data_IF_520094594540
#
_entry.id   IF_520094594540
#
_cell.length_a   1.000
_cell.length_b   1.000
_cell.length_c   1.000
_cell.angle_alpha   90.00
_cell.angle_beta   90.00
_cell.angle_gamma   90.00
#
_symmetry.space_group_name_H-M   'P 1'
#
loop_
_entity.id
_entity.type
_entity.pdbx_description
1 polymer ?
#
# COMPACT_ATOMS: atom_id res chain seq x y z
N UNK A 1 -8.86 -20.56 7.90
CA UNK A 1 -8.93 -19.13 7.13
C UNK A 1 -7.86 -19.14 6.32
N UNK A 2 -8.01 -18.34 5.13
CA UNK A 2 -7.31 -18.50 3.78
C UNK A 2 -5.70 -17.70 4.41
N UNK A 3 -4.74 -18.20 3.86
CA UNK A 3 -3.78 -17.63 3.74
C UNK A 3 -3.75 -15.78 3.79
N UNK A 4 -4.62 -15.14 3.19
CA UNK A 4 -4.37 -13.49 2.70
C UNK A 4 -5.20 -13.31 4.05
N UNK A 5 -6.17 -14.22 4.21
CA UNK A 5 -7.09 -13.11 5.57
C UNK A 5 -5.92 -13.07 6.52
N UNK A 6 -5.42 -14.22 6.93
CA UNK A 6 -4.31 -14.22 7.83
C UNK A 6 -3.44 -13.03 8.36
N UNK A 7 -2.64 -12.99 6.95
CA UNK A 7 -2.27 -11.83 6.33
C UNK A 7 -2.66 -10.33 6.57
N UNK A 8 -3.31 -10.16 6.12
CA UNK A 8 -4.04 -8.61 6.61
C UNK A 8 -4.72 -8.52 7.70
N UNK A 9 -5.17 -9.50 8.63
CA UNK A 9 -5.20 -9.37 9.77
C UNK A 9 -3.76 -9.30 11.06
N UNK A 10 -2.79 -9.76 10.63
CA UNK A 10 -1.59 -9.10 11.06
C UNK A 10 -1.31 -7.87 10.44
N UNK A 11 -1.14 -7.38 9.64
CA UNK A 11 -1.28 -6.16 8.86
C UNK A 11 -2.30 -5.46 9.61
N UNK A 12 -3.33 -5.63 10.16
CA UNK A 12 -3.84 -4.54 10.83
C UNK A 12 -3.36 -4.36 12.38
N UNK A 13 -3.32 -6.10 12.97
CA UNK A 13 -2.59 -6.08 14.26
C UNK A 13 -1.60 -4.63 14.43
N UNK A 14 -0.55 -4.55 13.17
CA UNK A 14 0.36 -3.94 13.20
C UNK A 14 0.19 -2.19 12.86
N UNK A 15 -0.97 -2.36 12.17
CA UNK A 15 -1.13 -0.53 11.92
C UNK A 15 -1.91 -0.20 13.22
N UNK A 16 -2.46 -0.83 14.17
CA UNK A 16 -3.24 -0.43 15.60
C UNK A 16 -2.85 -0.83 16.61
N UNK A 17 -1.13 -1.48 16.19
CA UNK A 17 -0.05 -0.96 16.95
C UNK A 17 1.11 -0.01 17.13
N UNK A 18 1.44 0.13 15.70
CA UNK A 18 2.73 1.29 15.53
C UNK A 18 2.46 2.57 14.87
N UNK A 19 0.74 2.48 14.24
CA UNK A 19 0.45 3.40 13.49
C UNK A 19 -0.63 4.14 13.74
N UNK A 20 -1.06 3.93 15.14
CA UNK A 20 -2.64 5.02 15.66
C UNK A 20 -2.41 6.58 15.51
N UNK A 21 -1.22 7.01 15.22
CA UNK A 21 -1.49 8.33 15.37
C UNK A 21 -1.56 8.94 13.51
N UNK A 22 -1.55 7.88 12.90
CA UNK A 22 -1.84 8.20 11.13
C UNK A 22 -2.79 7.85 11.11
N UNK A 23 -2.95 6.23 11.16
CA UNK A 23 -3.89 5.49 10.70
C UNK A 23 -5.65 5.81 11.90
N UNK A 24 -6.44 6.20 11.31
CA UNK A 24 -7.62 5.98 12.10
C UNK A 24 -8.44 4.53 12.23
N UNK A 25 -8.71 4.03 11.22
CA UNK A 25 -9.12 2.49 11.02
C UNK A 25 -8.19 1.73 9.88
N UNK A 26 -9.16 0.88 9.88
CA UNK A 26 -8.61 -0.33 8.59
C UNK A 26 -9.75 -1.41 8.31
N UNK A 27 -9.77 -2.15 7.17
CA UNK A 27 -10.79 -2.62 6.80
C UNK A 27 -10.60 -3.55 5.92
N UNK A 28 -10.79 -5.01 5.70
CA UNK A 28 -10.62 -6.06 4.92
C UNK A 28 -11.78 -5.71 4.00
N UNK A 29 -11.37 -5.74 2.66
CA UNK A 29 -12.69 -5.93 1.82
C UNK A 29 -12.38 -7.42 1.18
N UNK A 30 -13.67 -7.85 0.57
CA UNK A 30 -13.92 -8.90 0.47
C UNK A 30 -14.49 -8.95 -1.20
N UNK A 31 -14.25 -9.87 -1.83
CA UNK A 31 -14.84 -10.21 -3.46
C UNK A 31 -16.26 -10.58 -3.26
N UNK A 32 -16.83 -10.88 -4.40
CA UNK A 32 -18.08 -10.86 -4.56
C UNK A 32 -18.44 -12.90 -4.12
N UNK A 33 -16.90 -13.95 -4.06
CA UNK A 33 -16.94 -15.22 -3.40
C UNK A 33 -16.40 -15.01 -1.82
N UNK A 34 -16.79 -13.98 -1.08
CA UNK A 34 -16.19 -13.83 0.51
C UNK A 34 -14.46 -14.30 0.41
N UNK A 35 -13.93 -13.75 -0.51
CA UNK A 35 -12.27 -14.14 -0.70
C UNK A 35 -11.68 -12.75 -0.15
N UNK A 36 -10.89 -12.50 0.63
CA UNK A 36 -10.41 -11.38 1.11
C UNK A 36 -9.80 -10.79 -0.24
N UNK A 37 -9.90 -9.63 -0.71
CA UNK A 37 -9.19 -8.88 -1.92
C UNK A 37 -8.41 -7.94 -1.50
N UNK A 38 -8.69 -6.70 -0.84
CA UNK A 38 -7.70 -6.01 -0.14
C UNK A 38 -7.72 -5.52 1.32
N UNK A 39 -6.29 -5.31 1.90
CA UNK A 39 -6.82 -4.40 3.21
C UNK A 39 -6.69 -2.59 2.91
N UNK A 40 -8.00 -1.97 3.25
CA UNK A 40 -8.25 -0.37 2.98
C UNK A 40 -7.91 -0.14 4.45
N UNK A 41 -7.07 1.37 4.94
CA UNK A 41 -6.69 2.15 5.91
C UNK A 41 -6.98 3.74 5.07
N UNK A 42 -7.97 3.68 6.21
CA UNK A 42 -8.30 5.16 6.44
C UNK A 42 -7.03 6.19 7.32
N UNK A 43 -6.76 7.26 6.91
CA UNK A 43 -5.58 8.33 7.35
C UNK A 43 -6.33 9.42 8.31
N UNK A 44 -5.91 9.72 9.31
CA UNK A 44 -6.64 11.78 9.78
C UNK A 44 -6.48 12.34 8.63
N UNK A 45 -5.58 12.60 7.33
CA UNK A 45 -5.99 13.65 6.35
C UNK A 45 -7.04 13.31 5.52
N UNK A 46 -8.22 12.20 5.82
CA UNK A 46 -8.82 12.16 4.96
C UNK A 46 -8.57 10.96 3.87
N UNK A 47 -7.54 10.88 3.64
CA UNK A 47 -6.77 9.76 2.68
C UNK A 47 -7.12 8.51 2.87
N UNK A 48 -6.85 7.68 2.28
CA UNK A 48 -6.64 6.19 1.93
C UNK A 48 -5.52 5.60 1.59
N UNK A 49 -5.22 4.35 2.25
CA UNK A 49 -4.32 3.62 1.76
C UNK A 49 -4.86 1.76 1.58
N UNK A 50 -5.10 1.46 0.40
CA UNK A 50 -5.23 -0.06 -0.22
C UNK A 50 -3.99 -0.54 -0.38
N UNK A 51 -3.85 -1.70 0.22
CA UNK A 51 -3.02 -3.20 0.66
C UNK A 51 -3.45 -4.06 -0.30
N UNK A 52 -2.80 -4.55 -1.54
CA UNK A 52 -3.26 -5.42 -1.95
C UNK A 52 -2.15 -6.56 -2.03
N UNK A 53 -2.17 -7.87 -1.74
CA UNK A 53 -1.27 -8.98 -1.63
C UNK A 53 -2.21 -10.08 -2.17
N UNK A 54 -0.93 -11.20 -2.90
CA UNK A 54 -1.58 -12.35 -3.80
C UNK A 54 -1.20 -13.28 -3.32
N UNK A 55 -1.45 -14.59 -3.69
CA UNK A 55 -0.98 -15.81 -3.22
C UNK A 55 0.26 -15.97 -3.87
N UNK A 56 0.81 -15.22 -4.83
CA UNK A 56 1.88 -15.41 -6.27
C UNK A 56 2.73 -14.48 -5.63
N UNK A 57 2.77 -13.51 -4.81
CA UNK A 57 3.80 -12.39 -4.58
C UNK A 57 3.28 -11.21 -5.43
N UNK A 58 2.45 -11.27 -6.00
CA UNK A 58 2.04 -9.86 -7.09
C UNK A 58 1.55 -8.94 -5.09
N UNK A 59 1.48 -7.49 -5.39
CA UNK A 59 1.35 -6.68 -4.73
C UNK A 59 1.07 -5.29 -5.28
N UNK A 60 0.27 -4.54 -4.59
CA UNK A 60 0.23 -3.37 -4.63
C UNK A 60 -0.21 -2.55 -3.09
N UNK A 61 0.65 -1.22 -3.09
CA UNK A 61 0.95 -0.59 -1.37
C UNK A 61 0.24 0.63 -1.99
N UNK A 62 -0.79 1.26 -2.27
CA UNK A 62 -1.73 2.23 -3.19
C UNK A 62 -2.02 3.41 -2.26
N UNK A 63 -1.47 4.67 -1.96
CA UNK A 63 -1.90 5.85 -1.34
C UNK A 63 -3.00 6.87 -2.26
N UNK A 64 -4.09 7.08 -2.39
CA UNK A 64 -4.93 7.81 -2.75
C UNK A 64 -5.21 8.98 -1.94
N UNK A 65 -4.24 10.32 -2.57
CA UNK A 65 -4.30 11.24 -2.11
C UNK A 65 -5.16 12.50 -2.87
N UNK A 66 -5.81 11.64 -4.15
CA UNK A 66 -6.18 12.66 -5.32
C UNK A 66 -7.40 13.92 -4.63
N UNK A 67 -8.29 13.66 -3.81
CA UNK A 67 -9.38 14.47 -3.62
C UNK A 67 -8.78 15.66 -2.41
N UNK A 68 -7.91 15.16 -1.75
CA UNK A 68 -6.81 15.81 -0.56
C UNK A 68 -5.27 17.15 -1.59
N UNK A 69 -4.57 16.53 -2.59
CA UNK A 69 -3.64 17.57 -2.78
C UNK A 69 -3.58 17.01 -4.29
N UNK A 70 -4.21 16.07 -5.04
CA UNK A 70 -4.42 15.42 -6.62
C UNK A 70 -3.12 14.71 -6.57
N UNK A 71 -2.32 13.74 -6.04
CA UNK A 71 -1.40 13.38 -5.42
C UNK A 71 -1.69 11.96 -5.40
N UNK A 72 -1.01 10.72 -5.92
CA UNK A 72 -0.87 9.45 -5.99
C UNK A 72 0.26 8.55 -5.26
N UNK A 73 0.07 8.01 -4.34
CA UNK A 73 1.70 7.28 -4.24
C UNK A 73 1.33 5.60 -4.43
N UNK A 74 2.22 4.62 -5.02
CA UNK A 74 1.85 3.39 -5.42
C UNK A 74 3.08 2.41 -5.39
N UNK A 75 3.55 1.24 -4.31
CA UNK A 75 4.32 0.70 -4.70
C UNK A 75 3.69 -1.08 -5.54
N UNK A 76 4.01 -1.44 -6.38
CA UNK A 76 3.37 -2.39 -7.18
C UNK A 76 4.62 -2.91 -7.68
N UNK A 77 4.40 -4.48 -8.04
CA UNK A 77 5.34 -5.20 -9.03
C UNK A 77 4.69 -5.63 -10.07
N UNK A 78 3.39 -5.01 -10.44
CA UNK A 78 2.63 -5.12 -12.32
C UNK A 78 3.96 -4.95 -13.29
N UNK A 79 4.03 -6.22 -14.00
CA UNK A 79 4.94 -5.97 -14.96
C UNK A 79 4.78 -5.46 -16.11
N UNK A 80 4.49 -3.88 -16.32
CA UNK A 80 3.59 -3.21 -16.82
C UNK A 80 4.93 -2.84 -18.11
N UNK A 81 4.63 -2.90 -19.70
CA UNK A 81 5.85 -2.91 -20.44
C UNK A 81 6.56 -1.62 -20.16
N UNK A 82 5.63 -0.46 -20.14
CA UNK A 82 5.98 1.10 -20.16
C UNK A 82 7.02 1.00 -19.45
N UNK A 83 7.45 0.70 -18.02
CA UNK A 83 8.29 0.10 -17.18
C UNK A 83 9.21 -0.77 -17.07
N UNK A 84 10.06 -1.75 -18.05
CA UNK A 84 10.60 -2.59 -18.40
C UNK A 84 12.26 -2.09 -17.93
N UNK A 85 12.43 -0.65 -18.31
CA UNK A 85 13.62 -0.04 -18.02
C UNK A 85 14.12 0.35 -17.01
N UNK A 86 12.99 0.24 -15.45
CA UNK A 86 13.42 0.87 -14.02
C UNK A 86 14.34 -0.36 -13.56
N UNK A 87 15.30 0.17 -12.87
CA UNK A 87 16.03 -1.02 -12.30
C UNK A 87 15.54 -2.03 -11.52
N UNK A 88 14.32 -1.71 -10.56
CA UNK A 88 13.88 -2.86 -9.85
C UNK A 88 12.96 -3.53 -10.84
N UNK A 89 12.42 -3.96 -11.87
CA UNK A 89 11.35 -3.99 -12.34
C UNK A 89 11.50 -5.21 -12.17
N UNK A 90 10.30 -6.11 -11.72
CA UNK A 90 9.08 -5.24 -12.25
C UNK A 90 8.48 -4.54 -11.32
N UNK A 91 9.41 -4.27 -9.74
CA UNK A 91 8.94 -3.49 -8.96
C UNK A 91 8.81 -1.67 -9.32
N UNK A 92 8.37 -1.08 -9.32
CA UNK A 92 8.04 0.65 -9.96
C UNK A 92 7.46 1.47 -8.69
N UNK A 93 7.74 2.53 -8.53
CA UNK A 93 6.79 3.11 -7.56
C UNK A 93 6.50 4.35 -8.43
N UNK A 94 4.93 4.82 -7.77
CA UNK A 94 4.53 5.90 -8.90
C UNK A 94 4.72 7.20 -7.51
N UNK A 95 5.05 7.83 -7.94
CA UNK A 95 6.08 9.08 -6.27
C UNK A 95 4.72 10.67 -7.18
N UNK A 96 4.08 10.42 -6.59
CA UNK A 96 3.27 11.85 -6.66
C UNK A 96 2.24 11.83 -7.71
N UNK A 97 1.98 10.71 -8.66
CA UNK A 97 1.47 10.90 -9.58
C UNK A 97 1.52 9.58 -10.70
N UNK A 98 0.65 8.88 -11.34
CA UNK A 98 0.38 7.92 -12.11
C UNK A 98 1.76 7.51 -13.03
N UNK A 99 2.39 9.14 -13.28
CA UNK A 99 3.55 8.63 -14.82
C UNK A 99 4.71 9.39 -13.87
N UNK A 100 4.95 9.57 -12.87
CA UNK A 100 6.46 9.57 -12.29
C UNK A 100 6.25 8.46 -11.78
N UNK A 101 7.38 7.92 -12.41
CA UNK A 101 7.75 6.12 -11.75
C UNK A 101 9.34 6.23 -11.87
N UNK A 102 9.44 5.89 -10.54
CA UNK A 102 10.82 5.64 -10.03
C UNK A 102 11.09 3.88 -9.49
N UNK A 103 12.57 3.39 -9.32
CA UNK A 103 12.75 2.55 -8.91
C UNK A 103 12.03 2.00 -7.53
N UNK A 104 11.46 0.89 -7.34
CA UNK A 104 11.12 0.62 -5.86
C UNK A 104 11.44 -0.39 -5.02
N UNK A 105 12.38 0.43 -3.62
CA UNK A 105 12.96 -0.55 -2.82
C UNK A 105 12.76 -0.97 -1.50
N UNK A 106 10.96 -1.20 -1.84
CA UNK A 106 9.86 -1.55 -0.83
C UNK A 106 10.04 -3.04 -0.61
N UNK A 107 10.22 -3.21 0.84
CA UNK A 107 10.56 -4.86 1.02
C UNK A 107 9.54 -5.82 0.48
N UNK A 108 9.58 -7.19 0.49
CA UNK A 108 8.91 -8.12 -0.16
C UNK A 108 8.70 -8.92 1.18
N UNK A 109 9.21 -8.72 1.90
CA UNK A 109 7.82 -8.84 3.46
C UNK A 109 6.84 -8.31 3.50
N UNK A 110 5.55 -9.03 3.70
CA UNK A 110 4.28 -7.74 3.68
C UNK A 110 4.21 -6.88 4.80
N UNK A 111 4.86 -7.23 6.12
CA UNK A 111 4.78 -6.35 7.00
C UNK A 111 5.94 -5.41 7.30
N UNK A 112 6.53 -5.89 6.73
CA UNK A 112 7.84 -4.55 6.53
C UNK A 112 7.76 -3.66 5.61
N UNK A 113 7.00 -4.07 4.31
CA UNK A 113 6.59 -3.16 3.23
C UNK A 113 5.65 -2.04 4.08
N UNK A 114 4.78 -3.20 4.72
CA UNK A 114 3.78 -1.88 5.25
C UNK A 114 4.32 -0.92 5.95
N UNK A 115 5.20 -1.22 6.91
CA UNK A 115 5.66 -0.22 8.24
C UNK A 115 6.49 0.68 7.23
N UNK A 116 7.63 0.33 6.33
CA UNK A 116 8.27 1.36 5.27
C UNK A 116 6.97 2.48 4.67
N UNK A 117 5.81 1.91 4.05
CA UNK A 117 5.12 2.68 3.02
C UNK A 117 4.21 3.48 4.33
N UNK A 118 3.92 2.70 5.32
CA UNK A 118 3.41 3.72 6.49
C UNK A 118 3.93 4.76 7.04
N UNK A 119 5.55 4.72 7.32
CA UNK A 119 6.50 6.11 7.92
C UNK A 119 6.50 7.11 6.94
N UNK A 120 6.52 6.58 5.18
CA UNK A 120 6.40 7.00 4.41
C UNK A 120 4.99 8.35 4.01
N UNK A 121 4.07 7.75 4.84
CA UNK A 121 2.68 8.60 4.46
C UNK A 121 2.81 9.69 6.13
N UNK A 122 3.22 8.27 7.24
CA UNK A 122 3.45 9.27 8.20
C UNK A 122 4.13 10.76 7.71
N UNK A 123 5.59 10.51 7.31
CA UNK A 123 6.59 12.07 6.97
C UNK A 123 5.95 12.49 6.41
N UNK A 124 4.91 12.42 5.56
CA UNK A 124 4.41 12.97 4.21
C UNK A 124 2.84 14.33 5.15
N UNK A 125 2.30 13.49 5.81
CA UNK A 125 1.80 13.70 6.53
C UNK A 125 1.43 14.86 7.53
N UNK A 126 2.55 14.87 7.91
CA UNK A 126 3.15 15.64 9.24
C UNK A 126 3.98 16.86 8.62
N UNK A 127 5.28 16.93 7.43
CA UNK A 127 5.91 17.98 6.66
C UNK A 127 4.46 19.08 5.92
N UNK A 128 3.68 18.11 5.73
CA UNK A 128 3.02 18.69 5.18
C UNK A 128 1.65 19.99 5.42
#
# INVERSE_FOLDING_TARGET
MTKILNLYKNLLDIVVTEFKIVVESGEIFYSQGRVPWKLRLYLCDGSFIDVYNSGKGNYSYHWDRRIIVKKIYRHDNAPHKRWKGISSFPKHFHNGSEDVVVPSYIADDPELALRQFLTFALKHIIEE
#
